data_IF_521601639343
#
_entry.id   IF_521601639343
#
_cell.length_a   1.000
_cell.length_b   1.000
_cell.length_c   1.000
_cell.angle_alpha   90.00
_cell.angle_beta   90.00
_cell.angle_gamma   90.00
#
_symmetry.space_group_name_H-M   'P 1'
#
loop_
_entity.id
_entity.type
_entity.pdbx_description
1 polymer ?
#
# COMPACT_ATOMS: atom_id res chain seq x y z
N UNK A 1 -6.43 -10.92 -5.22
CA UNK A 1 -5.00 -11.15 -5.56
C UNK A 1 -4.94 -10.26 -7.55
N UNK A 2 -4.06 -9.80 -7.42
CA UNK A 2 -3.89 -9.65 -9.16
C UNK A 2 -3.00 -10.80 -9.72
N UNK A 3 -3.45 -10.98 -11.02
CA UNK A 3 -2.25 -11.66 -11.81
C UNK A 3 -0.65 -11.28 -11.53
N UNK A 4 -0.33 -12.15 -11.24
CA UNK A 4 1.39 -12.25 -11.54
C UNK A 4 1.90 -12.19 -13.01
N UNK A 5 1.18 -12.29 -13.59
CA UNK A 5 1.95 -11.85 -15.21
C UNK A 5 1.33 -11.25 -16.12
N UNK A 6 2.41 -10.24 -16.58
CA UNK A 6 1.32 -9.12 -17.37
C UNK A 6 2.67 -9.29 -18.77
N UNK A 7 2.43 -9.31 -19.67
CA UNK A 7 3.03 -9.68 -21.25
C UNK A 7 2.39 -8.68 -21.79
N UNK A 8 2.96 -7.58 -21.53
CA UNK A 8 2.82 -6.42 -23.05
C UNK A 8 3.42 -5.89 -23.75
N UNK A 9 3.31 -6.11 -25.02
CA UNK A 9 4.05 -5.45 -26.09
C UNK A 9 3.43 -4.23 -26.02
N UNK A 10 4.49 -2.88 -26.25
CA UNK A 10 4.08 -2.01 -26.87
C UNK A 10 3.03 -1.57 -28.14
N UNK A 11 2.01 -1.52 -28.26
CA UNK A 11 1.88 -0.92 -29.32
C UNK A 11 0.58 -0.13 -29.41
N UNK A 12 0.17 0.98 -30.39
CA UNK A 12 -1.13 1.64 -30.02
C UNK A 12 -2.05 0.75 -30.26
N UNK A 13 -2.15 -0.55 -31.27
CA UNK A 13 -3.09 -0.98 -31.04
C UNK A 13 -4.04 -2.05 -29.95
N UNK A 14 -2.86 -2.28 -28.52
CA UNK A 14 -2.75 -2.47 -27.28
C UNK A 14 -3.41 -1.89 -26.14
N UNK A 15 -3.29 -0.36 -26.79
CA UNK A 15 -3.66 0.91 -25.94
C UNK A 15 -5.44 0.88 -26.11
N UNK A 16 -5.93 1.19 -27.67
CA UNK A 16 -7.56 1.17 -27.68
C UNK A 16 -7.85 0.19 -27.17
N UNK A 17 -7.16 -1.09 -27.28
CA UNK A 17 -7.95 -2.58 -26.54
C UNK A 17 -8.09 -2.22 -25.32
N UNK A 18 -7.27 -1.66 -24.30
CA UNK A 18 -7.08 -1.56 -22.99
C UNK A 18 -8.09 -0.69 -23.09
N UNK A 19 -7.89 0.47 -23.55
CA UNK A 19 -9.69 1.46 -23.02
C UNK A 19 -10.50 0.78 -23.25
N UNK A 20 -10.91 0.00 -24.69
CA UNK A 20 -12.41 -0.86 -25.00
C UNK A 20 -12.19 -1.63 -23.77
N UNK A 21 -11.91 -2.26 -23.52
CA UNK A 21 -11.80 -3.08 -22.62
C UNK A 21 -12.43 -3.07 -21.06
N UNK A 22 -11.79 -1.33 -20.76
CA UNK A 22 -12.01 -1.00 -19.17
C UNK A 22 -13.84 -0.10 -19.66
N UNK A 23 -13.88 0.25 -20.79
CA UNK A 23 -15.19 1.09 -21.30
C UNK A 23 -16.18 -0.09 -20.85
N UNK A 24 -16.35 -1.36 -21.74
CA UNK A 24 -16.69 -2.40 -21.70
C UNK A 24 -16.67 -2.63 -19.92
N UNK A 25 -15.95 -3.00 -18.73
CA UNK A 25 -16.02 -3.25 -17.66
C UNK A 25 -17.06 -2.20 -17.14
N UNK A 26 -17.06 -0.79 -17.03
CA UNK A 26 -17.73 0.40 -16.92
C UNK A 26 -18.69 0.07 -16.92
N UNK A 27 -19.25 -0.44 -18.45
CA UNK A 27 -20.65 -0.58 -18.59
C UNK A 27 -21.54 -2.17 -17.51
N UNK A 28 -20.47 -3.24 -17.62
CA UNK A 28 -20.80 -4.38 -16.93
C UNK A 28 -20.78 -3.82 -15.89
N UNK A 29 -20.13 -2.68 -14.89
CA UNK A 29 -20.14 -2.65 -13.78
C UNK A 29 -21.52 -1.90 -13.63
N UNK A 30 -22.47 -1.08 -13.96
CA UNK A 30 -23.54 -0.17 -14.28
C UNK A 30 -24.63 -0.92 -14.35
N UNK A 31 -24.58 -2.45 -15.66
CA UNK A 31 -25.51 -3.38 -15.46
C UNK A 31 -25.67 -4.16 -14.12
N UNK A 32 -24.24 -4.19 -13.33
CA UNK A 32 -24.89 -5.24 -12.47
C UNK A 32 -25.20 -4.50 -11.32
N UNK A 33 -25.17 -3.01 -10.83
CA UNK A 33 -25.77 -2.21 -9.95
C UNK A 33 -27.09 -2.38 -10.24
N UNK A 34 -27.49 -1.90 -11.64
CA UNK A 34 -28.94 -1.83 -12.10
C UNK A 34 -29.52 -3.15 -11.95
N UNK A 35 -29.03 -4.34 -11.93
CA UNK A 35 -29.22 -5.66 -11.57
C UNK A 35 -29.45 -6.00 -10.41
N UNK A 36 -29.22 -5.16 -9.67
CA UNK A 36 -28.71 -5.68 -8.27
C UNK A 36 -27.76 -6.94 -7.99
N UNK A 37 -27.09 -7.21 -8.48
CA UNK A 37 -26.36 -8.54 -8.94
C UNK A 37 -24.78 -8.12 -7.52
N UNK A 38 -24.75 -7.07 -6.56
CA UNK A 38 -23.74 -7.22 -5.34
C UNK A 38 -24.64 -7.30 -4.10
N UNK A 39 -23.53 -8.38 -3.21
CA UNK A 39 -24.08 -9.04 -1.96
C UNK A 39 -24.79 -7.68 -0.96
N UNK A 40 -25.47 -7.36 -0.46
CA UNK A 40 -26.18 -6.02 0.25
C UNK A 40 -26.17 -7.17 1.99
N UNK A 41 -26.92 -8.23 1.99
CA UNK A 41 -27.12 -8.72 2.98
C UNK A 41 -26.04 -8.69 4.13
N UNK A 42 -25.27 -9.17 3.90
CA UNK A 42 -23.94 -9.83 4.37
C UNK A 42 -22.74 -8.35 4.89
N UNK A 43 -22.51 -7.84 5.68
CA UNK A 43 -21.95 -6.76 5.75
C UNK A 43 -20.57 -7.46 6.17
N UNK A 44 -19.35 -7.52 5.75
CA UNK A 44 -17.99 -8.45 6.09
C UNK A 44 -17.08 -7.21 6.11
N UNK A 45 -16.06 -7.37 7.16
CA UNK A 45 -14.50 -6.59 7.90
C UNK A 45 -13.42 -7.86 6.93
N UNK A 46 -12.57 -7.07 6.35
CA UNK A 46 -11.22 -7.76 5.89
C UNK A 46 -10.16 -7.06 6.75
N UNK A 47 -9.19 -7.17 7.01
CA UNK A 47 -7.96 -6.77 6.75
C UNK A 47 -6.15 -7.09 6.57
N UNK A 48 -5.59 -5.99 6.05
CA UNK A 48 -4.31 -6.55 5.57
C UNK A 48 -3.50 -5.74 6.56
N UNK A 49 -2.20 -6.03 6.85
CA UNK A 49 -1.13 -6.08 7.90
C UNK A 49 0.26 -6.28 6.89
N UNK A 50 0.79 -5.10 6.57
CA UNK A 50 2.17 -4.95 6.13
C UNK A 50 3.14 -4.89 7.16
N UNK A 51 4.24 -6.16 7.23
CA UNK A 51 5.12 -5.90 8.41
C UNK A 51 6.75 -6.19 7.70
N UNK A 52 7.39 -5.26 8.51
CA UNK A 52 8.71 -5.19 8.11
C UNK A 52 9.49 -6.66 8.73
N UNK A 53 10.29 -6.93 8.35
CA UNK A 53 11.76 -8.21 8.10
C UNK A 53 12.84 -7.63 8.21
N UNK A 54 13.33 -7.61 9.73
CA UNK A 54 14.88 -7.08 9.83
C UNK A 54 15.70 -8.40 10.81
N UNK A 55 16.91 -7.89 10.34
CA UNK A 55 18.23 -8.69 10.65
C UNK A 55 18.16 -8.89 12.42
N UNK A 56 18.93 -9.46 13.17
CA UNK A 56 19.48 -8.80 14.49
C UNK A 56 19.68 -7.54 14.71
N UNK A 57 20.03 -6.85 14.10
CA UNK A 57 20.97 -5.74 14.38
C UNK A 57 19.49 -4.65 13.83
N UNK A 58 18.42 -5.12 14.05
CA UNK A 58 16.86 -4.11 13.51
C UNK A 58 16.84 -3.37 11.94
N UNK A 59 17.84 -3.71 11.40
CA UNK A 59 18.32 -3.27 9.84
C UNK A 59 16.89 -3.99 8.75
N UNK A 60 16.75 -3.33 7.90
CA UNK A 60 15.90 -4.38 7.17
C UNK A 60 16.73 -5.53 6.04
N UNK A 61 16.27 -6.63 6.19
CA UNK A 61 16.67 -7.92 6.05
C UNK A 61 15.99 -8.26 4.79
N UNK A 62 16.74 -8.62 3.01
CA UNK A 62 16.26 -8.65 1.60
C UNK A 62 15.63 -10.26 1.54
N UNK A 63 15.18 -10.79 2.80
CA UNK A 63 14.62 -12.58 2.62
C UNK A 63 13.54 -12.77 2.30
N UNK A 64 12.34 -11.69 2.35
CA UNK A 64 10.90 -11.82 2.20
C UNK A 64 10.66 -13.18 1.42
N UNK A 65 10.88 -12.90 0.24
CA UNK A 65 10.94 -14.61 -0.87
C UNK A 65 11.33 -15.38 -0.27
N UNK A 66 12.54 -15.59 0.69
CA UNK A 66 12.76 -17.18 1.17
C UNK A 66 11.82 -16.83 2.05
N UNK A 67 11.19 -16.41 3.06
CA UNK A 67 10.61 -15.92 3.94
C UNK A 67 8.79 -16.64 3.60
N UNK A 68 8.36 -16.21 2.65
CA UNK A 68 6.95 -16.56 1.76
C UNK A 68 7.15 -17.84 1.60
N UNK A 69 7.95 -18.42 1.00
CA UNK A 69 8.40 -19.97 0.60
C UNK A 69 8.42 -21.02 1.31
N UNK A 70 9.22 -20.47 3.02
CA UNK A 70 8.87 -21.48 3.80
C UNK A 70 7.69 -21.20 4.77
N UNK A 71 6.88 -19.84 4.43
CA UNK A 71 5.73 -20.10 4.99
C UNK A 71 5.00 -20.63 4.69
N UNK A 72 4.73 -20.75 3.18
CA UNK A 72 3.99 -21.54 1.86
C UNK A 72 2.29 -21.44 2.58
N UNK A 73 1.85 -20.17 2.90
CA UNK A 73 0.62 -20.10 3.00
C UNK A 73 -0.65 -18.87 2.39
N UNK A 74 -1.52 -19.10 1.78
CA UNK A 74 -2.42 -17.94 1.24
C UNK A 74 -2.38 -16.96 1.67
N UNK A 75 -2.68 -16.29 2.92
CA UNK A 75 -2.87 -15.45 3.70
C UNK A 75 -1.73 -14.28 3.47
N UNK A 76 -0.48 -14.88 2.87
CA UNK A 76 0.56 -14.45 2.97
C UNK A 76 1.97 -13.74 1.66
N UNK A 77 1.61 -12.61 1.58
CA UNK A 77 1.75 -12.19 0.06
C UNK A 77 3.25 -11.15 -0.29
N UNK A 78 3.75 -10.77 -1.30
CA UNK A 78 5.36 -9.93 -1.31
C UNK A 78 4.47 -8.73 -1.48
N UNK A 79 5.47 -7.70 -0.73
CA UNK A 79 5.94 -5.73 -0.76
C UNK A 79 6.67 -5.69 -1.75
N UNK A 80 6.67 -4.54 -2.38
CA UNK A 80 7.22 -3.64 -3.18
C UNK A 80 8.92 -3.96 -2.78
N UNK A 81 8.95 -3.98 -1.13
CA UNK A 81 10.17 -4.32 -0.87
C UNK A 81 10.48 -5.82 -0.35
N UNK A 82 11.90 -6.16 -0.61
CA UNK A 82 12.09 -7.01 -0.59
C UNK A 82 12.40 -7.83 1.29
N UNK A 83 11.92 -6.82 2.43
CA UNK A 83 12.52 -6.62 3.53
C UNK A 83 10.69 -6.04 4.11
N UNK A 84 9.69 -6.55 3.34
CA UNK A 84 8.02 -6.27 3.51
C UNK A 84 7.51 -7.77 3.41
N UNK A 85 6.84 -8.07 3.93
CA UNK A 85 5.66 -8.81 3.53
C UNK A 85 4.11 -8.71 3.94
N UNK A 86 2.86 -8.67 3.01
CA UNK A 86 1.97 -8.74 3.83
C UNK A 86 1.18 -9.60 4.57
N UNK A 87 0.50 -10.28 5.42
CA UNK A 87 -0.88 -10.98 5.66
C UNK A 87 -1.90 -10.18 5.52
N UNK A 88 -2.83 -11.08 4.74
CA UNK A 88 -4.22 -10.57 4.69
C UNK A 88 -5.01 -11.48 5.02
N UNK A 89 -5.77 -11.46 5.79
CA UNK A 89 -6.66 -11.41 7.00
C UNK A 89 -7.83 -11.66 5.94
N UNK A 90 -8.62 -13.21 6.31
CA UNK A 90 -9.88 -13.66 5.90
C UNK A 90 -11.05 -12.58 6.23
N UNK A 91 -12.07 -12.40 5.21
CA UNK A 91 -13.09 -11.28 5.60
C UNK A 91 -13.86 -12.32 6.40
N UNK A 92 -14.49 -11.41 7.73
CA UNK A 92 -15.18 -12.23 8.55
C UNK A 92 -16.32 -11.43 8.72
N UNK A 93 -17.98 -11.95 8.67
CA UNK A 93 -18.92 -11.59 9.35
C UNK A 93 -19.20 -10.32 10.36
N UNK A 94 -19.40 -8.92 9.99
CA UNK A 94 -19.41 -7.55 11.05
C UNK A 94 -20.51 -8.38 11.92
N UNK A 95 -20.15 -8.76 12.91
CA UNK A 95 -21.14 -9.10 13.89
C UNK A 95 -20.67 -9.14 15.47
N UNK A 96 -21.10 -9.33 16.64
CA UNK A 96 -20.39 -9.36 18.03
C UNK A 96 -19.20 -10.63 17.58
N UNK A 97 -17.93 -10.48 18.46
CA UNK A 97 -17.08 -10.76 18.71
C UNK A 97 -15.95 -11.14 16.94
N UNK A 98 -16.34 -10.39 15.95
CA UNK A 98 -15.46 -10.76 14.60
C UNK A 98 -13.96 -9.56 15.21
N UNK A 99 -14.30 -8.41 15.65
CA UNK A 99 -12.83 -8.25 15.95
C UNK A 99 -12.08 -8.81 16.74
N UNK A 100 -12.16 -9.29 17.81
CA UNK A 100 -11.69 -10.16 18.45
C UNK A 100 -10.96 -11.47 18.35
N UNK A 101 -12.02 -12.06 17.05
CA UNK A 101 -11.59 -13.54 16.00
C UNK A 101 -10.62 -13.10 14.76
N UNK A 102 -10.62 -11.44 14.50
CA UNK A 102 -9.93 -10.89 13.67
C UNK A 102 -8.20 -10.61 14.25
N UNK A 103 -7.68 -9.74 14.99
CA UNK A 103 -6.83 -10.02 16.21
C UNK A 103 -6.75 -11.24 16.91
N UNK A 104 -6.76 -12.06 17.14
CA UNK A 104 -6.47 -13.60 17.04
C UNK A 104 -6.13 -14.06 16.23
N UNK A 105 -6.27 -13.97 14.50
CA UNK A 105 -6.40 -14.59 13.41
C UNK A 105 -4.94 -13.75 13.15
N UNK A 106 -4.91 -12.73 12.77
CA UNK A 106 -3.75 -11.69 13.23
C UNK A 106 -2.90 -12.19 13.93
N UNK A 107 -2.52 -12.85 15.54
CA UNK A 107 -1.95 -13.00 16.30
C UNK A 107 -1.50 -14.15 15.38
N UNK A 108 -1.68 -15.26 15.37
CA UNK A 108 -1.48 -16.51 15.08
C UNK A 108 -0.40 -16.41 13.99
N UNK A 109 -1.15 -15.95 12.38
CA UNK A 109 -0.60 -15.74 10.97
C UNK A 109 0.80 -14.78 11.64
N UNK A 110 1.31 -13.70 12.53
CA UNK A 110 2.12 -12.85 12.92
C UNK A 110 2.90 -13.87 13.56
N UNK A 111 2.40 -14.68 14.81
CA UNK A 111 3.68 -15.89 15.19
C UNK A 111 4.17 -17.09 14.30
N UNK A 112 3.27 -17.66 13.25
CA UNK A 112 3.39 -18.71 11.96
C UNK A 112 4.64 -17.56 11.38
N UNK A 113 4.56 -16.96 11.13
CA UNK A 113 5.62 -15.99 10.42
C UNK A 113 7.14 -15.83 10.86
N UNK A 114 7.03 -15.06 12.23
CA UNK A 114 8.14 -14.73 13.15
C UNK A 114 8.57 -16.07 13.59
N UNK A 115 7.89 -17.40 13.75
CA UNK A 115 8.53 -18.88 13.69
C UNK A 115 9.46 -19.34 12.52
N UNK A 116 8.98 -19.01 11.58
CA UNK A 116 9.88 -18.90 10.51
C UNK A 116 11.38 -18.01 10.52
N UNK A 117 10.63 -16.77 10.58
CA UNK A 117 11.93 -15.54 9.86
C UNK A 117 13.28 -15.70 11.52
N UNK A 118 12.95 -16.46 12.73
CA UNK A 118 13.97 -17.07 13.28
C UNK A 118 14.45 -18.04 13.21
N UNK A 119 14.42 -18.83 11.71
CA UNK A 119 14.82 -19.16 11.34
C UNK A 119 15.88 -19.32 10.53
N UNK A 120 15.95 -18.17 10.01
CA UNK A 120 16.64 -17.24 9.58
C UNK A 120 17.65 -15.91 10.15
N UNK A 121 17.29 -16.05 11.66
CA UNK A 121 17.80 -14.90 12.35
C UNK A 121 17.39 -13.71 12.15
N UNK A 122 15.97 -13.93 11.31
CA UNK A 122 15.62 -12.54 11.38
C UNK A 122 14.11 -12.08 12.35
N UNK A 123 13.84 -11.36 12.44
CA UNK A 123 12.77 -10.70 12.79
C UNK A 123 11.60 -10.23 12.57
N UNK A 124 10.38 -10.22 12.58
CA UNK A 124 9.65 -9.29 12.75
C UNK A 124 9.00 -7.90 13.14
N UNK A 125 8.86 -6.79 12.63
CA UNK A 125 8.70 -5.38 13.50
C UNK A 125 7.10 -4.79 12.92
N UNK A 126 6.74 -4.49 13.18
CA UNK A 126 4.95 -3.54 13.09
C UNK A 126 5.61 -2.13 13.33
N UNK A 127 5.94 -1.45 12.42
CA UNK A 127 5.93 0.19 12.02
C UNK A 127 5.86 0.81 11.00
N UNK A 128 4.98 2.22 11.28
CA UNK A 128 5.01 2.82 9.94
C UNK A 128 5.84 3.04 8.90
N UNK A 129 6.78 3.47 9.40
CA UNK A 129 8.07 3.43 8.51
C UNK A 129 9.36 2.57 9.77
N UNK A 130 10.09 1.66 8.65
CA UNK A 130 10.78 1.20 9.39
C UNK A 130 12.15 2.21 9.97
N UNK A 131 12.18 2.68 11.22
CA UNK A 131 13.51 3.57 11.60
C UNK A 131 14.82 3.72 10.91
N UNK A 132 15.23 2.40 11.04
CA UNK A 132 16.63 1.99 10.88
C UNK A 132 16.86 1.68 9.21
N UNK A 133 16.05 2.14 8.63
CA UNK A 133 16.02 2.13 7.01
C UNK A 133 17.25 3.12 6.52
N UNK A 134 18.15 3.09 6.05
CA UNK A 134 19.36 4.27 5.32
C UNK A 134 19.23 4.07 3.93
N UNK A 135 19.82 5.35 3.21
CA UNK A 135 20.33 5.07 1.24
C UNK A 135 20.11 4.08 0.76
N UNK A 136 20.80 2.58 1.47
CA UNK A 136 21.35 1.74 0.85
C UNK A 136 20.16 0.88 0.73
N UNK A 137 18.63 0.75 1.16
CA UNK A 137 18.08 0.13 1.38
C UNK A 137 16.83 0.76 0.18
N UNK A 138 17.10 1.75 0.01
CA UNK A 138 15.90 2.27 -0.83
C UNK A 138 16.32 2.24 -2.34
N UNK A 139 17.38 1.83 -2.40
CA UNK A 139 18.03 1.32 -3.96
C UNK A 139 16.88 0.30 -4.42
N UNK A 140 16.54 0.08 -5.68
CA UNK A 140 16.53 -0.92 -6.83
C UNK A 140 16.84 -2.55 -6.80
N UNK A 141 17.81 -2.08 -5.71
CA UNK A 141 18.54 -3.80 -5.51
C UNK A 141 17.34 -4.39 -4.53
N UNK A 142 16.66 -3.35 -3.68
CA UNK A 142 15.95 -4.22 -2.90
C UNK A 142 14.32 -4.22 -3.32
N UNK A 143 14.30 -3.84 -4.75
CA UNK A 143 12.88 -4.01 -4.64
C UNK A 143 12.73 -5.54 -5.11
N UNK A 144 11.38 -5.85 -4.88
CA UNK A 144 11.16 -7.72 -5.31
C UNK A 144 11.17 -7.90 -6.59
N UNK A 145 11.79 -8.76 -7.03
CA UNK A 145 11.79 -9.13 -8.51
C UNK A 145 10.78 -10.04 -8.57
N UNK A 146 9.90 -8.83 -9.13
CA UNK A 146 8.38 -9.05 -10.06
C UNK A 146 8.32 -8.50 -11.00
N UNK A 147 7.91 -8.76 -12.01
CA UNK A 147 7.94 -7.66 -13.66
C UNK A 147 6.56 -6.46 -13.46
N UNK A 148 5.80 -7.12 -12.81
CA UNK A 148 4.73 -6.44 -12.51
C UNK A 148 5.64 -4.76 -12.04
N UNK A 149 6.16 -4.95 -10.53
CA UNK A 149 7.72 -4.05 -9.75
C UNK A 149 7.98 -2.86 -10.39
N UNK A 150 8.77 -3.28 -11.38
CA UNK A 150 9.74 -3.13 -12.62
C UNK A 150 9.13 -2.28 -13.25
N UNK A 151 8.19 -2.41 -13.95
CA UNK A 151 7.19 -2.15 -14.50
C UNK A 151 6.77 -0.82 -14.39
N UNK A 152 5.84 -1.01 -12.84
CA UNK A 152 5.47 0.10 -12.06
C UNK A 152 6.37 1.11 -12.12
N UNK A 153 7.51 1.30 -11.29
CA UNK A 153 9.13 1.91 -11.18
C UNK A 153 9.24 2.42 -12.50
N UNK A 154 9.46 1.94 -13.84
CA UNK A 154 9.74 2.53 -14.84
C UNK A 154 8.44 3.28 -15.87
N UNK A 155 7.44 2.81 -15.25
CA UNK A 155 5.97 3.79 -15.64
C UNK A 155 5.44 5.06 -15.23
N UNK A 156 6.11 4.55 -13.82
CA UNK A 156 6.04 6.21 -13.36
C UNK A 156 7.38 7.13 -13.52
N UNK A 157 8.72 6.59 -13.87
CA UNK A 157 9.54 7.38 -14.07
C UNK A 157 9.05 7.94 -15.90
N UNK A 158 8.23 7.51 -16.29
CA UNK A 158 8.48 7.45 -17.90
C UNK A 158 7.57 8.46 -17.79
N UNK A 159 5.90 8.78 -16.91
CA UNK A 159 5.11 9.82 -17.00
C UNK A 159 5.59 10.74 -16.03
N UNK A 160 6.63 10.93 -15.19
CA UNK A 160 7.17 11.86 -14.24
C UNK A 160 8.38 12.40 -15.59
N UNK A 161 9.15 11.79 -15.81
CA UNK A 161 9.86 12.72 -17.08
C UNK A 161 11.60 13.16 -16.21
N UNK A 162 11.36 13.02 -14.45
CA UNK A 162 12.34 14.11 -14.22
C UNK A 162 12.19 13.13 -13.05
N UNK A 163 13.09 13.14 -11.92
CA UNK A 163 13.48 12.88 -10.61
C UNK A 163 12.04 13.60 -9.61
N UNK A 164 11.99 13.07 -8.65
CA UNK A 164 10.76 13.10 -7.87
C UNK A 164 11.53 14.30 -6.48
N UNK A 165 11.16 15.34 -6.35
CA UNK A 165 11.52 16.24 -5.18
C UNK A 165 10.74 15.12 -4.02
N UNK A 166 11.74 14.78 -2.95
CA UNK A 166 10.74 14.92 -1.88
C UNK A 166 11.08 15.91 -0.75
N UNK A 167 10.11 17.13 -0.03
CA UNK A 167 10.33 18.31 1.02
C UNK A 167 9.56 17.47 1.93
N UNK A 168 10.27 17.03 3.16
CA UNK A 168 9.23 16.41 4.41
C UNK A 168 9.57 17.40 5.56
N UNK A 169 8.74 17.53 6.52
CA UNK A 169 9.16 18.57 7.69
C UNK A 169 8.66 17.85 9.03
N UNK A 170 9.09 17.75 10.50
CA UNK A 170 9.19 18.11 11.25
C UNK A 170 10.01 18.38 12.39
N UNK A 171 10.32 17.79 13.24
CA UNK A 171 11.24 18.55 14.19
C UNK A 171 12.34 18.75 12.90
N UNK A 172 12.89 17.71 12.53
CA UNK A 172 13.97 17.80 11.10
C UNK A 172 13.47 18.08 9.94
N UNK A 173 13.84 18.44 8.91
CA UNK A 173 13.94 18.80 7.22
C UNK A 173 15.01 17.43 6.82
N UNK A 174 13.91 17.02 5.65
CA UNK A 174 14.13 15.78 5.05
C UNK A 174 13.67 16.46 3.65
N UNK A 175 14.98 17.03 2.38
CA UNK A 175 14.75 17.10 0.97
C UNK A 175 15.50 16.59 0.10
N UNK A 176 15.36 15.41 -0.63
CA UNK A 176 15.87 14.34 -1.82
C UNK A 176 15.25 14.11 -2.70
N UNK A 177 16.30 14.61 -3.54
CA UNK A 177 15.70 14.30 -4.75
C UNK A 177 15.94 12.67 -5.16
N UNK A 178 15.12 12.06 -6.00
CA UNK A 178 15.01 10.42 -5.95
C UNK A 178 14.24 10.04 -7.77
N UNK A 179 14.28 9.00 -8.45
CA UNK A 179 13.85 8.24 -9.28
C UNK A 179 13.22 7.05 -8.53
N UNK A 180 13.46 6.39 -7.67
CA UNK A 180 13.31 4.93 -6.92
C UNK A 180 11.65 5.32 -6.53
N UNK A 181 11.05 4.33 -6.73
CA UNK A 181 9.70 3.67 -6.41
C UNK A 181 9.59 3.42 -4.78
N UNK A 182 11.19 2.99 -4.45
CA UNK A 182 11.57 2.07 -2.95
C UNK A 182 11.71 3.70 -2.00
N UNK A 183 10.91 4.58 -2.13
CA UNK A 183 10.35 5.67 -1.32
C UNK A 183 8.85 5.35 -0.87
N UNK A 184 7.91 4.67 -1.73
CA UNK A 184 7.00 4.88 -1.54
C UNK A 184 6.89 2.97 -0.97
N UNK A 185 7.93 2.79 -1.32
CA UNK A 185 7.79 0.87 -0.39
C UNK A 185 9.04 1.02 1.03
N UNK A 186 9.06 2.42 1.84
CA UNK A 186 9.07 2.40 3.22
C UNK A 186 7.92 2.20 3.75
N UNK A 187 6.66 2.52 3.34
CA UNK A 187 5.79 2.78 3.80
C UNK A 187 5.17 1.00 4.04
N UNK A 188 4.75 1.39 5.62
CA UNK A 188 3.44 0.00 5.92
C UNK A 188 2.75 0.42 6.42
N UNK A 189 1.74 -0.08 6.54
CA UNK A 189 0.21 -0.21 7.17
C UNK A 189 -0.76 -1.31 7.54
N UNK A 190 -1.88 -1.07 8.22
CA UNK A 190 -2.81 -1.89 8.44
C UNK A 190 -3.72 -1.50 7.78
N UNK A 191 -4.50 -2.19 6.84
CA UNK A 191 -5.54 -1.81 6.45
C UNK A 191 -6.44 -2.59 6.49
N UNK A 192 -7.86 -1.87 6.50
CA UNK A 192 -9.34 -2.85 7.27
C UNK A 192 -10.67 -2.50 5.95
N UNK A 193 -11.00 -3.30 5.09
CA UNK A 193 -11.66 -3.46 4.38
C UNK A 193 -12.80 -3.77 4.64
N UNK A 194 -14.30 -2.78 4.57
CA UNK A 194 -15.27 -3.08 5.32
C UNK A 194 -16.36 -3.38 3.17
N UNK A 195 -16.86 -4.32 3.47
CA UNK A 195 -17.88 -4.52 2.82
C UNK A 195 -19.49 -3.55 2.42
N UNK A 196 -19.78 -2.60 2.09
CA UNK A 196 -20.99 -2.01 2.13
C UNK A 196 -21.74 -2.38 1.08
N UNK A 197 -22.95 -2.45 1.17
CA UNK A 197 -24.21 -2.53 -0.04
C UNK A 197 -23.88 -1.14 -0.46
N UNK A 198 -24.29 -1.35 -2.13
CA UNK A 198 -23.74 -0.51 -2.98
C UNK A 198 -24.56 0.47 -2.88
N UNK A 199 -25.28 0.76 -2.92
CA UNK A 199 -26.45 1.91 -1.95
C UNK A 199 -26.22 3.02 -1.48
N UNK A 200 -25.44 1.68 -0.08
CA UNK A 200 -24.62 2.90 0.76
C UNK A 200 -23.29 3.43 0.52
N UNK A 201 -23.31 2.94 -0.86
CA UNK A 201 -21.29 3.60 -1.00
C UNK A 201 -20.87 5.06 -0.92
N UNK A 202 -22.07 6.27 -1.25
CA UNK A 202 -22.08 7.63 -1.10
C UNK A 202 -21.57 8.05 0.70
N UNK A 203 -22.53 7.61 1.48
CA UNK A 203 -23.06 7.78 2.63
C UNK A 203 -21.56 7.41 3.24
N UNK A 204 -21.28 5.77 3.20
CA UNK A 204 -20.01 4.94 3.86
C UNK A 204 -18.72 5.64 3.36
N UNK A 205 -18.46 6.31 2.34
CA UNK A 205 -17.08 6.82 1.85
C UNK A 205 -16.96 7.99 2.11
N UNK A 206 -18.05 8.94 2.74
CA UNK A 206 -17.99 10.13 3.32
C UNK A 206 -17.82 10.19 4.71
N UNK A 207 -18.50 9.44 4.68
CA UNK A 207 -18.29 8.71 6.65
C UNK A 207 -16.67 8.15 6.94
N UNK A 208 -16.47 7.71 6.02
CA UNK A 208 -15.00 7.08 6.39
C UNK A 208 -13.84 8.10 6.04
N UNK A 209 -14.23 9.10 5.41
CA UNK A 209 -13.37 10.40 5.18
C UNK A 209 -13.00 11.32 6.33
N UNK A 210 -14.53 11.40 6.91
CA UNK A 210 -15.09 12.00 8.34
C UNK A 210 -13.90 11.77 9.09
N UNK A 211 -13.78 10.00 9.39
CA UNK A 211 -13.25 9.28 10.46
C UNK A 211 -12.14 9.50 10.25
N UNK A 212 -11.21 9.37 9.05
CA UNK A 212 -9.78 9.41 8.43
C UNK A 212 -8.53 10.19 9.57
N UNK A 213 -9.56 11.23 9.84
CA UNK A 213 -8.44 12.10 10.82
C UNK A 213 -8.44 11.87 12.57
N UNK A 214 -9.63 11.16 13.02
CA UNK A 214 -9.28 10.79 14.42
C UNK A 214 -8.63 9.56 14.32
N UNK A 215 -8.77 8.57 13.57
CA UNK A 215 -8.08 7.52 13.25
C UNK A 215 -6.72 7.69 13.25
N UNK A 216 -6.48 8.27 12.54
CA UNK A 216 -4.77 8.33 11.99
C UNK A 216 -3.82 9.26 13.21
N UNK A 217 -5.09 10.17 13.96
CA UNK A 217 -3.95 10.82 15.23
C UNK A 217 -3.80 9.89 16.56
N UNK A 218 -4.99 8.34 16.25
CA UNK A 218 -4.75 7.54 17.81
C UNK A 218 -3.26 6.74 16.91
N UNK A 219 -3.19 6.13 15.05
CA UNK A 219 -2.60 5.46 14.82
C UNK A 219 -1.02 5.94 14.12
N UNK A 220 -0.91 7.23 14.51
CA UNK A 220 0.44 7.57 13.98
C UNK A 220 1.89 6.79 14.82
N UNK A 221 2.64 6.16 13.63
CA UNK A 221 3.92 5.08 14.16
C UNK A 221 4.73 5.33 12.77
N UNK A 222 5.12 6.67 12.53
CA UNK A 222 6.48 6.85 10.93
C UNK A 222 6.79 8.13 11.24
N UNK A 223 7.62 8.19 12.58
CA UNK A 223 7.83 9.80 13.01
C UNK A 223 9.41 9.84 12.39
N UNK A 224 10.17 8.89 12.15
CA UNK A 224 11.76 8.48 11.84
C UNK A 224 11.50 8.26 10.24
N UNK A 225 12.63 8.79 9.63
CA UNK A 225 13.30 8.73 8.13
C UNK A 225 14.38 9.33 7.65
N UNK A 226 15.34 8.08 7.38
CA UNK A 226 16.78 8.62 7.15
C UNK A 226 17.28 9.19 8.45
N UNK A 227 17.19 8.58 9.56
CA UNK A 227 18.00 9.34 10.31
C UNK A 227 17.25 10.75 10.99
N UNK A 228 16.38 10.79 10.21
CA UNK A 228 15.73 12.31 10.44
C UNK A 228 13.87 12.07 11.17
N UNK A 229 13.93 12.96 12.30
CA UNK A 229 12.78 13.15 13.13
C UNK A 229 11.77 14.28 12.34
N UNK A 230 10.87 13.32 12.04
CA UNK A 230 9.51 14.12 10.85
C UNK A 230 8.14 14.27 11.55
N UNK A 231 7.29 14.35 10.93
CA UNK A 231 6.26 14.29 11.60
C UNK A 231 5.74 13.35 11.71
N UNK A 232 5.23 12.77 12.94
CA UNK A 232 4.49 11.65 13.71
C UNK A 232 3.95 10.89 12.78
N UNK A 233 3.42 11.36 11.84
CA UNK A 233 2.65 10.30 10.15
C UNK A 233 3.37 11.00 9.40
N UNK A 234 4.39 10.76 8.99
CA UNK A 234 5.15 10.81 7.60
C UNK A 234 4.65 10.75 6.40
N UNK A 235 4.21 9.00 7.00
CA UNK A 235 4.00 8.01 5.67
C UNK A 235 3.00 8.80 4.86
N UNK A 236 1.77 9.71 5.04
CA UNK A 236 1.25 10.19 4.41
C UNK A 236 1.69 11.11 3.46
N UNK A 237 2.63 12.29 3.20
CA UNK A 237 3.23 12.74 2.90
C UNK A 237 4.32 12.05 1.91
N UNK A 238 5.42 11.30 2.74
CA UNK A 238 6.22 10.39 2.29
C UNK A 238 5.62 9.65 0.68
N UNK A 239 4.02 8.75 0.58
CA UNK A 239 3.56 8.30 -0.29
C UNK A 239 3.19 9.20 -1.27
N UNK A 240 2.69 10.25 -1.19
CA UNK A 240 2.04 11.39 -1.72
C UNK A 240 3.37 11.84 -2.64
N UNK A 241 4.06 11.99 -1.60
CA UNK A 241 5.51 12.87 -2.75
C UNK A 241 6.17 11.97 -3.82
N UNK A 242 6.29 10.56 -3.05
CA UNK A 242 7.55 9.52 -4.22
C UNK A 242 7.01 9.59 -5.31
N UNK A 243 5.47 9.75 -5.34
CA UNK A 243 4.29 9.04 -6.77
C UNK A 243 3.71 10.20 -7.05
N UNK A 244 4.32 11.87 -6.91
CA UNK A 244 3.31 12.61 -7.63
C UNK A 244 4.11 12.82 -8.93
N UNK A 245 3.20 12.72 -9.60
CA UNK A 245 3.74 12.59 -11.16
C UNK A 245 3.63 13.86 -11.95
N UNK A 246 3.09 15.22 -11.52
CA UNK A 246 2.66 16.34 -11.74
C UNK A 246 4.77 16.69 -11.79
N UNK A 247 4.48 17.37 -13.23
CA UNK A 247 6.29 18.39 -13.12
C UNK A 247 6.43 19.73 -13.45
N UNK A 248 5.19 20.23 -13.38
CA UNK A 248 5.41 21.80 -13.46
C UNK A 248 4.61 22.53 -12.64
N UNK A 249 5.10 23.84 -12.10
CA UNK A 249 4.32 24.35 -11.33
C UNK A 249 2.70 24.56 -11.31
N UNK A 250 2.55 25.01 -12.77
CA UNK A 250 1.21 24.77 -13.19
C UNK A 250 -0.12 23.97 -12.85
N UNK A 251 0.79 22.72 -13.38
CA UNK A 251 0.41 21.22 -13.29
C UNK A 251 -0.29 20.98 -11.61
N UNK A 252 0.86 21.41 -10.50
CA UNK A 252 0.77 21.27 -8.96
C UNK A 252 -0.61 22.65 -8.77
N UNK A 253 -0.64 23.34 -9.42
CA UNK A 253 -1.40 24.19 -8.99
C UNK A 253 -3.45 23.76 -10.03
N UNK A 254 -3.33 23.01 -10.58
CA UNK A 254 -4.24 23.03 -11.48
C UNK A 254 -4.54 21.40 -11.21
N UNK A 255 -3.82 20.66 -11.01
CA UNK A 255 -3.98 19.11 -10.65
C UNK A 255 -4.20 18.87 -10.26
N UNK A 256 -4.54 17.74 -9.44
CA UNK A 256 -4.94 17.12 -8.21
C UNK A 256 -3.64 15.85 -8.42
N UNK A 257 -2.49 16.01 -7.08
CA UNK A 257 -2.11 14.82 -7.16
C UNK A 257 -2.72 13.50 -7.15
N UNK A 258 -1.80 12.34 -7.11
CA UNK A 258 -2.31 11.17 -8.12
C UNK A 258 -2.97 10.61 -6.74
N UNK A 259 -1.95 10.94 -5.37
CA UNK A 259 -2.86 10.25 -4.15
C UNK A 259 -3.02 11.50 -3.37
N UNK A 260 -4.33 11.93 -3.05
CA UNK A 260 -5.41 12.31 -2.36
C UNK A 260 -6.54 12.20 -1.29
N UNK A 261 -7.05 13.07 -0.35
CA UNK A 261 -8.24 12.45 0.13
C UNK A 261 -9.39 13.14 -0.46
N UNK A 262 -9.13 14.20 -1.68
CA UNK A 262 -10.43 14.22 -1.94
C UNK A 262 -10.64 16.00 -1.66
N UNK A 263 -11.35 16.86 -2.20
CA UNK A 263 -11.61 18.07 -2.02
C UNK A 263 -13.27 18.47 -1.35
N UNK A 264 -14.09 17.48 -2.01
CA UNK A 264 -15.88 17.72 -1.57
C UNK A 264 -15.72 16.41 -0.97
N UNK A 265 -17.12 16.24 -0.79
CA UNK A 265 -17.47 15.33 -0.16
C UNK A 265 -18.22 14.44 -1.71
N UNK A 266 -18.18 13.36 -1.74
CA UNK A 266 -19.07 12.96 -3.01
C UNK A 266 -20.71 12.85 -2.89
N UNK A 267 -21.50 12.89 -4.13
CA UNK A 267 -22.83 12.66 -4.25
C UNK A 267 -23.68 11.77 -4.84
#
# INVERSE_FOLDING_TARGET
MGETSLKVKKTTSNHIKFVNALLNDIEALEMMITANLFESDNIRIGAEQEVCIVNEDFKPADNAIDLLDKINHPQFTTELAKYNIEINLLPQLLQPGCFAAMENDLKDKFQLAANHAATNNTKLVLAGILPTISRNEISLEYLTPLERYHMLSKKLRDIRGRQFDLYLKGVDELHIRHDSIMFEACNTSFQTHLQIAHDEFVPAYNWALAISAPVLAISSNSPLLLGKELWSEIRIALFQQSIDTRHSIDEIREQRPRVTFGKDWIY
#
